data_IF_399296589003
#
_entry.id   IF_399296589003
#
_cell.length_a   1.000
_cell.length_b   1.000
_cell.length_c   1.000
_cell.angle_alpha   90.00
_cell.angle_beta   90.00
_cell.angle_gamma   90.00
#
_symmetry.space_group_name_H-M   'P 1'
#
loop_
_entity.id
_entity.type
_entity.pdbx_description
1 polymer ?
#
# COMPACT_ATOMS: atom_id res chain seq x y z
N UNK A 1 -2.55 -7.36 16.66
CA UNK A 1 -3.37 -6.62 16.62
C UNK A 1 -3.10 -5.34 17.03
N UNK A 2 -2.16 -4.93 17.70
CA UNK A 2 -1.25 -3.81 17.92
C UNK A 2 -0.91 -3.44 16.75
N UNK A 3 0.16 -3.90 16.02
CA UNK A 3 1.02 -3.73 15.36
C UNK A 3 0.33 -3.47 13.60
N UNK A 4 -0.90 -3.96 13.82
CA UNK A 4 -1.52 -3.55 12.48
C UNK A 4 -2.36 -2.02 12.41
N UNK A 5 -2.79 -1.85 13.70
CA UNK A 5 -2.94 -0.90 14.06
C UNK A 5 -1.82 0.44 13.57
N UNK A 6 -0.58 0.09 14.39
CA UNK A 6 0.34 0.89 13.93
C UNK A 6 0.53 1.41 12.66
N UNK A 7 0.78 -0.41 11.65
CA UNK A 7 0.95 -0.07 10.62
C UNK A 7 0.12 1.04 9.98
N UNK A 8 -1.44 0.77 10.35
CA UNK A 8 -2.24 1.93 9.55
C UNK A 8 -1.87 3.37 9.76
N UNK A 9 -1.88 3.36 10.96
CA UNK A 9 -1.39 4.93 11.73
C UNK A 9 -0.23 5.30 10.88
N UNK A 10 1.01 4.28 10.63
CA UNK A 10 1.84 4.78 10.06
C UNK A 10 2.04 5.31 8.28
N UNK A 11 1.01 4.38 7.71
CA UNK A 11 0.26 4.69 6.28
C UNK A 11 -0.33 5.77 6.57
N UNK A 12 -1.37 5.81 7.11
CA UNK A 12 -1.78 7.31 7.18
C UNK A 12 -1.05 8.68 7.42
N UNK A 13 -0.09 8.59 8.22
CA UNK A 13 1.01 9.73 8.48
C UNK A 13 2.05 9.76 7.09
N UNK A 14 2.02 8.40 6.41
CA UNK A 14 3.01 8.68 5.08
C UNK A 14 2.12 9.38 4.22
N UNK A 15 0.96 8.76 3.99
CA UNK A 15 -0.11 9.61 3.19
C UNK A 15 -0.28 10.85 3.51
N UNK A 16 -0.50 11.89 4.52
CA UNK A 16 -0.76 12.76 4.98
C UNK A 16 0.40 13.45 4.76
N UNK A 17 1.86 13.07 4.93
CA UNK A 17 3.14 13.74 4.55
C UNK A 17 3.80 14.24 3.06
N UNK A 18 2.73 12.58 1.70
CA UNK A 18 3.14 12.81 0.55
C UNK A 18 1.73 13.74 0.61
N UNK A 19 0.85 14.11 0.74
CA UNK A 19 -0.50 14.86 0.10
C UNK A 19 -0.15 16.70 0.59
N UNK A 20 0.70 16.92 1.65
CA UNK A 20 1.37 18.02 1.76
C UNK A 20 2.87 18.83 1.16
N UNK A 21 3.24 17.49 0.41
CA UNK A 21 4.68 17.89 -0.01
C UNK A 21 4.27 19.01 -1.45
N UNK A 22 3.42 18.66 -2.26
CA UNK A 22 2.69 19.65 -3.42
C UNK A 22 2.64 21.24 -3.07
N UNK A 23 1.70 21.32 -1.74
CA UNK A 23 1.71 22.41 -0.75
C UNK A 23 2.47 23.03 -0.43
N UNK A 24 3.26 23.07 0.37
CA UNK A 24 4.66 23.50 0.48
C UNK A 24 5.41 23.97 -0.77
N UNK A 25 5.43 22.94 -1.82
CA UNK A 25 6.35 23.46 -2.78
C UNK A 25 5.93 24.56 -3.74
N UNK A 26 4.43 24.40 -3.86
CA UNK A 26 3.80 26.05 -4.50
C UNK A 26 4.39 26.62 -3.90
N UNK A 27 3.59 26.50 -2.86
CA UNK A 27 4.12 28.15 -1.65
C UNK A 27 5.80 28.19 -1.41
N UNK A 28 7.21 27.13 -1.48
CA UNK A 28 8.18 28.02 -1.86
C UNK A 28 8.45 28.57 -3.35
N UNK A 29 7.99 27.93 -4.55
CA UNK A 29 7.75 28.49 -5.78
C UNK A 29 6.56 30.32 -5.82
N UNK A 30 5.90 30.11 -5.23
CA UNK A 30 5.49 31.59 -5.03
C UNK A 30 6.39 32.76 -4.23
N UNK A 31 7.19 32.01 -3.00
CA UNK A 31 8.03 33.26 -2.52
C UNK A 31 9.34 33.36 -3.12
N UNK A 32 9.80 32.46 -4.26
CA UNK A 32 10.90 32.55 -5.23
C UNK A 32 10.42 33.38 -6.10
N UNK A 33 9.31 33.81 -6.57
CA UNK A 33 8.98 34.46 -7.61
C UNK A 33 8.56 35.99 -7.35
N UNK A 34 8.13 35.67 -5.75
CA UNK A 34 7.98 37.46 -4.99
C UNK A 34 9.38 37.53 -4.48
N UNK A 35 10.40 37.01 -4.43
CA UNK A 35 11.66 37.11 -4.04
C UNK A 35 11.50 37.63 -2.60
N UNK A 36 11.03 36.68 -1.84
CA UNK A 36 11.25 36.72 -0.56
C UNK A 36 11.75 35.35 0.40
N UNK A 37 13.33 35.86 -0.06
CA UNK A 37 14.45 35.20 0.34
C UNK A 37 14.08 34.10 1.95
N UNK A 38 13.89 34.91 2.66
CA UNK A 38 13.72 34.23 4.37
C UNK A 38 12.72 33.85 4.06
N UNK A 39 11.31 33.73 3.34
CA UNK A 39 10.37 32.95 3.47
C UNK A 39 10.79 31.47 2.83
N UNK A 40 11.69 31.56 1.72
CA UNK A 40 12.01 30.18 1.41
C UNK A 40 12.59 29.09 2.35
N UNK A 41 13.53 29.94 2.84
CA UNK A 41 14.48 29.21 3.92
C UNK A 41 13.28 28.67 4.89
N UNK A 42 12.39 29.30 5.62
CA UNK A 42 11.16 28.69 6.48
C UNK A 42 10.36 27.35 5.94
N UNK A 43 9.94 27.69 4.38
CA UNK A 43 9.23 26.75 4.33
C UNK A 43 9.85 25.90 3.40
N UNK A 44 10.69 25.84 3.02
CA UNK A 44 11.47 24.85 2.77
C UNK A 44 12.05 23.76 3.90
N UNK A 45 12.36 23.85 4.82
CA UNK A 45 12.82 23.49 5.82
C UNK A 45 11.33 23.04 6.79
N UNK A 46 10.41 23.39 6.87
CA UNK A 46 9.03 22.53 6.69
C UNK A 46 8.92 21.60 5.76
N UNK A 47 9.36 21.59 4.40
CA UNK A 47 8.92 20.55 3.66
C UNK A 47 9.69 19.61 3.87
N UNK A 48 11.08 19.87 4.16
CA UNK A 48 11.98 18.82 4.85
C UNK A 48 11.43 18.39 5.63
N UNK A 49 11.05 18.97 7.05
CA UNK A 49 10.58 17.80 7.67
C UNK A 49 9.23 17.23 7.86
N UNK A 50 8.78 17.67 6.59
CA UNK A 50 7.42 16.92 6.20
C UNK A 50 7.99 15.51 5.17
N UNK A 51 8.89 15.71 4.54
CA UNK A 51 9.49 14.34 3.73
C UNK A 51 10.34 13.80 4.84
N UNK A 52 10.75 14.21 5.91
CA UNK A 52 11.46 13.12 6.56
C UNK A 52 10.46 12.94 7.44
N UNK A 53 9.57 13.06 7.80
CA UNK A 53 8.29 12.47 8.41
C UNK A 53 7.72 11.56 7.85
N UNK A 54 7.35 11.55 6.54
CA UNK A 54 6.99 10.66 5.38
C UNK A 54 7.84 9.10 5.51
N UNK A 55 9.23 9.70 5.45
CA UNK A 55 10.52 8.66 4.95
C UNK A 55 10.67 7.90 5.86
N UNK A 56 10.48 8.33 7.41
CA UNK A 56 10.49 7.39 8.81
C UNK A 56 9.28 6.79 8.36
N UNK A 57 8.02 6.94 8.51
CA UNK A 57 6.53 6.29 8.67
C UNK A 57 6.75 5.76 7.53
N UNK A 58 7.21 5.82 6.34
CA UNK A 58 7.03 4.68 5.54
C UNK A 58 7.98 3.41 5.37
N UNK A 59 9.43 3.93 6.03
CA UNK A 59 10.12 2.51 6.83
C UNK A 59 9.56 2.05 7.69
N UNK A 60 9.25 2.80 8.81
CA UNK A 60 8.59 2.31 10.12
C UNK A 60 7.18 0.94 9.02
N UNK A 61 6.69 1.68 8.51
CA UNK A 61 5.37 0.73 8.51
C UNK A 61 5.74 -0.55 7.30
N UNK A 62 6.79 -0.37 6.48
CA UNK A 62 7.35 -1.68 5.79
C UNK A 62 7.90 -2.76 6.67
N UNK A 63 8.74 -2.48 7.42
CA UNK A 63 8.54 -3.10 8.39
C UNK A 63 7.67 -3.84 9.29
N UNK A 64 6.93 -2.87 9.73
CA UNK A 64 5.62 -3.59 10.77
C UNK A 64 4.93 -4.77 9.19
N UNK A 65 4.50 -4.26 8.22
CA UNK A 65 4.14 -4.92 7.30
C UNK A 65 4.98 -6.30 7.29
N UNK A 66 6.33 -6.39 7.55
CA UNK A 66 7.18 -7.84 7.20
C UNK A 66 6.95 -8.52 8.38
N UNK A 67 6.65 -7.85 9.72
CA UNK A 67 6.36 -8.76 10.50
C UNK A 67 4.99 -9.36 10.69
N UNK A 68 4.31 -8.23 10.50
CA UNK A 68 2.83 -9.07 10.29
C UNK A 68 2.84 -10.24 9.24
N UNK A 69 3.16 -10.46 8.14
CA UNK A 69 3.30 -11.04 7.86
C UNK A 69 4.13 -12.13 7.50
N UNK A 70 4.63 -12.07 8.36
CA UNK A 70 5.82 -13.29 9.06
C UNK A 70 5.12 -14.15 9.85
N UNK A 71 4.43 -13.11 10.93
CA UNK A 71 3.38 -13.94 11.96
C UNK A 71 2.36 -14.72 11.18
N UNK A 72 1.44 -14.21 10.37
CA UNK A 72 0.68 -15.00 9.39
C UNK A 72 1.14 -16.27 8.74
N UNK A 73 2.41 -16.08 7.82
CA UNK A 73 3.06 -17.14 7.80
C UNK A 73 3.87 -18.25 8.18
N UNK A 74 4.22 -17.95 9.74
CA UNK A 74 4.28 -18.55 11.33
C UNK A 74 3.09 -19.67 11.45
N UNK A 75 1.77 -19.47 11.88
CA UNK A 75 0.54 -19.23 12.28
C UNK A 75 -0.02 -20.94 10.98
N UNK A 76 0.68 -19.92 9.70
CA UNK A 76 -0.16 -20.56 8.82
C UNK A 76 0.62 -21.96 8.98
N UNK A 77 1.94 -22.40 8.98
CA UNK A 77 3.21 -23.31 8.77
C UNK A 77 2.89 -24.36 10.05
N UNK A 78 2.70 -23.75 11.04
CA UNK A 78 2.31 -24.54 12.44
C UNK A 78 1.08 -25.64 12.24
N UNK A 79 -0.03 -24.50 11.28
CA UNK A 79 -1.46 -25.03 11.10
C UNK A 79 -2.08 -26.34 10.39
N UNK A 80 -0.95 -25.75 9.09
CA UNK A 80 -0.81 -26.78 8.35
C UNK A 80 0.20 -28.40 8.50
N UNK A 81 1.24 -27.78 9.66
CA UNK A 81 2.05 -29.19 10.09
C UNK A 81 1.28 -30.35 11.21
N UNK A 82 0.13 -29.28 12.05
CA UNK A 82 -0.56 -30.25 12.84
C UNK A 82 -1.60 -30.63 12.06
N UNK A 83 -2.49 -30.17 11.25
CA UNK A 83 -3.15 -31.03 9.86
C UNK A 83 -2.60 -32.03 9.35
N UNK A 84 -1.05 -31.92 9.15
CA UNK A 84 -0.77 -32.87 8.19
C UNK A 84 -0.74 -34.40 9.32
N UNK A 85 -0.47 -34.05 10.05
CA UNK A 85 0.21 -35.17 11.59
C UNK A 85 -0.78 -35.49 11.86
N UNK A 86 -2.93 -35.38 11.24
CA UNK A 86 -3.84 -36.24 11.49
C UNK A 86 -3.92 -37.00 10.08
N UNK A 87 -3.14 -36.95 9.02
CA UNK A 87 -3.37 -37.65 8.29
C UNK A 87 -2.68 -39.07 8.26
N UNK A 88 -3.91 -40.00 7.74
CA UNK A 88 -3.78 -41.56 7.74
C UNK A 88 -2.40 -42.06 7.01
N UNK A 89 -1.87 -42.95 6.94
CA UNK A 89 -0.55 -43.42 5.67
C UNK A 89 -1.23 -43.25 4.50
N UNK A 90 -2.46 -43.98 4.09
CA UNK A 90 -3.45 -44.10 2.69
C UNK A 90 -3.95 -42.27 2.14
N UNK A 91 -3.81 -41.57 3.09
CA UNK A 91 -3.85 -39.93 2.60
C UNK A 91 -2.71 -39.76 2.51
N UNK A 92 -1.42 -40.04 3.25
CA UNK A 92 -0.43 -39.27 2.75
C UNK A 92 0.28 -39.98 1.31
N UNK A 93 0.30 -41.43 0.97
CA UNK A 93 0.42 -41.52 -0.21
C UNK A 93 -0.26 -40.76 -1.24
N UNK A 94 -1.69 -40.69 -1.17
CA UNK A 94 -2.46 -40.09 -2.12
C UNK A 94 -1.81 -39.03 -2.48
N UNK A 95 -1.35 -38.12 -1.67
CA UNK A 95 -0.94 -36.49 -1.76
C UNK A 95 0.12 -36.56 -2.04
N UNK A 96 1.18 -37.54 -1.64
CA UNK A 96 2.92 -37.78 -2.42
C UNK A 96 3.38 -37.01 -1.42
N UNK A 97 4.45 -36.56 -0.62
CA UNK A 97 5.07 -36.36 0.88
C UNK A 97 5.86 -35.01 0.15
N UNK A 98 6.75 -35.25 -0.98
CA UNK A 98 7.11 -34.20 -1.66
C UNK A 98 6.59 -32.84 -2.23
N UNK A 99 5.05 -33.62 -2.17
CA UNK A 99 4.05 -32.33 -3.02
C UNK A 99 3.82 -31.18 -1.63
N UNK A 100 3.44 -32.15 -0.84
CA UNK A 100 3.18 -31.71 0.77
C UNK A 100 4.10 -30.62 1.06
N UNK A 101 5.35 -30.70 0.91
CA UNK A 101 6.35 -29.88 1.66
C UNK A 101 7.04 -28.42 0.51
N UNK A 102 6.78 -29.48 -0.66
CA UNK A 102 6.55 -27.92 -1.98
C UNK A 102 5.36 -27.03 -0.94
N UNK A 103 4.21 -27.23 -1.50
CA UNK A 103 3.16 -26.35 -1.27
C UNK A 103 3.74 -25.58 0.63
N UNK A 104 3.64 -26.51 1.31
CA UNK A 104 3.98 -26.06 3.14
C UNK A 104 5.11 -24.26 2.67
N UNK A 105 5.75 -24.74 1.65
CA UNK A 105 6.75 -23.62 1.82
C UNK A 105 6.91 -22.35 0.71
N UNK A 106 6.07 -23.02 -0.69
CA UNK A 106 6.09 -22.13 -1.75
C UNK A 106 4.38 -21.20 -1.57
N UNK A 107 3.59 -22.36 -1.05
CA UNK A 107 2.13 -21.71 -1.06
C UNK A 107 2.17 -21.07 0.32
N UNK A 108 2.66 -20.96 1.41
CA UNK A 108 3.02 -20.32 2.72
C UNK A 108 3.68 -19.25 2.12
N UNK A 109 4.75 -18.88 1.28
CA UNK A 109 5.46 -17.94 1.06
C UNK A 109 4.66 -16.90 -0.01
N UNK A 110 3.83 -16.89 -0.96
CA UNK A 110 3.11 -16.29 -1.53
C UNK A 110 1.89 -15.63 -0.97
N UNK A 111 1.27 -16.31 0.05
CA UNK A 111 0.21 -15.76 1.23
C UNK A 111 1.03 -14.80 2.19
N UNK A 112 2.27 -14.64 2.71
CA UNK A 112 3.00 -13.90 3.26
C UNK A 112 3.27 -12.73 2.17
N UNK A 113 3.76 -12.89 1.21
CA UNK A 113 3.69 -11.63 0.43
C UNK A 113 2.72 -11.03 -0.12
N UNK A 114 1.21 -11.53 -0.09
CA UNK A 114 0.41 -11.18 -0.13
C UNK A 114 0.08 -10.27 0.54
N UNK A 115 -0.20 -10.76 2.15
CA UNK A 115 -0.65 -10.38 3.14
C UNK A 115 0.41 -8.97 3.73
N UNK A 116 1.45 -8.92 3.27
CA UNK A 116 2.75 -7.58 2.86
C UNK A 116 2.34 -7.02 2.25
N UNK A 117 1.96 -7.11 0.65
CA UNK A 117 1.48 -6.45 -0.18
C UNK A 117 0.06 -5.38 0.35
N UNK A 118 -1.00 -6.00 0.77
CA UNK A 118 -1.94 -5.41 1.72
C UNK A 118 -1.74 -4.51 2.09
N UNK A 119 -1.19 -4.74 3.24
CA UNK A 119 -0.82 -2.83 4.47
C UNK A 119 0.38 -2.38 3.32
N UNK A 120 1.10 -2.41 2.80
CA UNK A 120 1.66 -1.40 1.74
C UNK A 120 1.05 -0.75 1.02
N UNK A 121 0.09 -1.57 0.16
CA UNK A 121 -0.26 -1.10 -1.21
C UNK A 121 -2.07 -0.97 -1.16
N UNK A 122 -2.99 -2.13 -0.29
CA UNK A 122 -4.21 -2.09 -0.10
C UNK A 122 -4.86 -0.85 0.28
N UNK A 123 -4.17 -0.33 1.79
CA UNK A 123 -4.41 0.64 2.48
C UNK A 123 -4.27 1.90 2.26
N UNK A 124 -2.98 2.23 1.54
CA UNK A 124 -2.39 3.18 0.93
C UNK A 124 -3.39 3.91 -0.12
N UNK A 125 -3.52 3.00 -1.12
CA UNK A 125 -4.01 3.46 -2.45
C UNK A 125 -5.39 4.19 -2.15
N UNK A 126 -6.52 3.61 -1.06
CA UNK A 126 -7.47 4.18 -1.18
C UNK A 126 -7.51 5.66 -0.71
N UNK A 127 -6.56 5.60 0.56
CA UNK A 127 -6.12 6.66 1.60
C UNK A 127 -5.52 8.16 0.61
N UNK A 128 -4.54 7.55 0.29
CA UNK A 128 -4.09 8.50 -1.06
C UNK A 128 -4.95 8.94 -2.14
N UNK A 129 -5.89 7.91 -2.53
CA UNK A 129 -7.10 8.78 -3.44
C UNK A 129 -7.71 9.61 -2.86
N UNK A 130 -8.52 9.12 -2.03
CA UNK A 130 -9.03 10.12 -1.11
C UNK A 130 -8.65 11.79 -0.35
N UNK A 131 -7.42 11.30 -0.16
CA UNK A 131 -7.08 12.61 0.34
C UNK A 131 -6.47 13.58 -0.09
N UNK A 132 -5.88 12.76 -1.75
CA UNK A 132 -6.00 13.94 -3.07
C UNK A 132 -7.44 14.64 -3.78
N UNK A 133 -7.99 13.53 -3.87
CA UNK A 133 -9.27 14.13 -4.64
C UNK A 133 -9.96 15.41 -3.36
N UNK A 134 -9.85 15.18 -2.00
CA UNK A 134 -10.02 16.17 -1.36
C UNK A 134 -9.08 17.25 -1.01
N UNK A 135 -8.15 17.09 -0.92
CA UNK A 135 -6.89 18.40 -1.63
C UNK A 135 -7.41 18.83 -3.03
N UNK A 136 -7.48 18.03 -3.90
CA UNK A 136 -7.90 18.75 -5.11
C UNK A 136 -9.41 19.73 -4.99
N UNK A 137 -10.12 19.25 -4.58
CA UNK A 137 -11.57 19.42 -4.66
C UNK A 137 -11.55 21.05 -3.88
N UNK A 138 -10.65 21.02 -2.96
CA UNK A 138 -10.75 22.39 -1.75
C UNK A 138 -9.62 23.11 -2.86
N UNK A 139 -8.39 22.70 -3.73
CA UNK A 139 -7.61 23.61 -4.25
C UNK A 139 -8.35 24.29 -5.67
N UNK A 140 -9.07 23.50 -6.59
CA UNK A 140 -9.50 23.70 -7.59
C UNK A 140 -10.87 23.45 -7.18
N UNK A 141 -11.96 24.49 -7.02
CA UNK A 141 -13.33 24.08 -6.87
C UNK A 141 -13.73 24.19 -7.97
N UNK A 142 -13.41 24.75 -9.68
CA UNK A 142 -14.18 24.36 -10.57
C UNK A 142 -13.75 23.86 -11.58
N UNK A 143 -12.83 22.51 -11.04
CA UNK A 143 -12.00 20.95 -11.93
C UNK A 143 -12.54 20.01 -11.22
N UNK A 144 -13.29 19.92 -10.11
CA UNK A 144 -13.74 18.29 -9.63
C UNK A 144 -13.81 17.70 -10.58
N UNK A 145 -14.92 17.99 -11.90
CA UNK A 145 -15.36 17.52 -12.73
C UNK A 145 -14.50 16.40 -14.13
N UNK A 146 -13.32 17.25 -14.03
CA UNK A 146 -12.14 16.65 -14.80
C UNK A 146 -11.38 15.24 -13.82
N UNK A 147 -11.35 15.43 -12.45
CA UNK A 147 -11.04 14.78 -11.41
C UNK A 147 -11.98 13.11 -11.54
N UNK A 148 -13.26 13.43 -12.02
CA UNK A 148 -14.43 12.52 -11.92
C UNK A 148 -14.37 11.85 -13.24
N UNK A 149 -14.30 12.55 -14.40
CA UNK A 149 -14.34 12.17 -15.88
C UNK A 149 -12.66 11.40 -16.19
N UNK A 150 -11.61 11.72 -15.40
CA UNK A 150 -10.33 10.51 -15.34
C UNK A 150 -10.70 9.80 -14.90
N UNK A 151 -11.37 9.80 -13.38
CA UNK A 151 -11.38 8.04 -13.52
C UNK A 151 -12.52 7.56 -13.54
N UNK A 152 -13.80 7.67 -13.93
CA UNK A 152 -14.65 6.92 -14.97
C UNK A 152 -13.63 6.29 -16.67
N UNK A 153 -12.77 7.29 -16.72
CA UNK A 153 -11.81 6.76 -18.29
C UNK A 153 -11.06 5.87 -17.78
N UNK A 154 -10.49 5.68 -16.92
CA UNK A 154 -9.48 5.08 -16.05
C UNK A 154 -10.33 3.45 -15.90
N UNK A 155 -11.97 3.51 -15.02
CA UNK A 155 -12.36 2.45 -15.18
C UNK A 155 -13.05 1.91 -16.43
N UNK A 156 -13.44 3.07 -17.48
CA UNK A 156 -13.57 2.12 -18.63
C UNK A 156 -12.25 0.86 -19.53
N UNK A 157 -11.14 2.21 -18.89
CA UNK A 157 -9.85 1.60 -20.26
C UNK A 157 -10.05 -0.20 -19.46
N UNK A 158 -9.40 -0.08 -17.78
CA UNK A 158 -9.42 -1.07 -17.14
C UNK A 158 -10.43 -2.72 -17.26
N UNK A 159 -12.02 -2.14 -17.40
CA UNK A 159 -12.96 -2.98 -17.76
C UNK A 159 -12.71 -3.36 -19.01
N UNK A 160 -12.52 -2.83 -20.06
CA UNK A 160 -12.19 -2.91 -21.54
C UNK A 160 -11.16 -3.98 -21.33
N UNK A 161 -9.88 -3.40 -21.02
CA UNK A 161 -8.78 -4.46 -20.82
C UNK A 161 -9.47 -5.88 -20.33
N UNK A 162 -9.43 -5.65 -19.21
CA UNK A 162 -10.05 -6.99 -18.71
C UNK A 162 -10.69 -7.91 -19.35
N UNK A 163 -12.13 -6.93 -19.77
CA UNK A 163 -12.94 -8.30 -20.57
C UNK A 163 -12.00 -8.33 -22.13
N UNK A 164 -11.29 -7.87 -22.57
CA UNK A 164 -10.42 -8.45 -23.79
C UNK A 164 -9.55 -9.29 -23.38
N UNK A 165 -8.97 -9.85 -22.30
CA UNK A 165 -7.59 -10.69 -21.70
C UNK A 165 -8.02 -11.54 -21.03
N UNK A 166 -9.95 -11.63 -20.74
CA UNK A 166 -10.43 -12.99 -20.04
C UNK A 166 -10.19 -13.90 -20.85
N UNK A 167 -10.75 -13.68 -22.14
CA UNK A 167 -11.02 -15.05 -22.86
C UNK A 167 -9.88 -15.70 -23.27
N UNK A 168 -8.61 -14.68 -23.36
CA UNK A 168 -7.16 -15.45 -23.33
C UNK A 168 -6.63 -16.37 -22.36
N UNK A 169 -6.93 -16.47 -20.96
CA UNK A 169 -6.44 -17.12 -20.09
C UNK A 169 -7.75 -18.28 -19.35
N UNK A 170 -8.73 -18.38 -20.15
CA UNK A 170 -9.69 -19.89 -20.02
C UNK A 170 -9.07 -20.65 -21.40
#
# INVERSE_FOLDING_TARGET
>A
KWQALASLMMTGLMVASSLLQPRYLQEVLEALLAGQHEAIYSIGAWLIGVALVGLVAGGVNVTLAAYIAQGVSSDLREDAFRKIQTFSYANIEQFNAGNLVVRMTNDINQIQNVVMMAFQILFRLPLLFIGSFILAVHTLPSLWWVIVLMVLLIFALTGIMMGMMGPRFA
#
